data_IF_412296884673
#
_entry.id   IF_412296884673
#
_cell.length_a   1.000
_cell.length_b   1.000
_cell.length_c   1.000
_cell.angle_alpha   90.00
_cell.angle_beta   90.00
_cell.angle_gamma   90.00
#
_symmetry.space_group_name_H-M   'P 1'
#
loop_
_entity.id
_entity.type
_entity.pdbx_description
1 polymer ?
#
# COMPACT_ATOMS: atom_id res chain seq x y z
N UNK A 1 -2.56 -65.57 -51.22
CA UNK A 1 -3.80 -64.94 -50.35
C UNK A 1 -3.18 -64.44 -49.57
N UNK A 2 -2.75 -63.35 -49.16
CA UNK A 2 -1.97 -62.48 -47.96
C UNK A 2 -3.03 -61.63 -47.26
N UNK A 3 -3.74 -62.15 -46.37
CA UNK A 3 -4.33 -61.10 -45.05
C UNK A 3 -3.72 -59.78 -44.78
N UNK A 4 -3.73 -58.90 -44.77
CA UNK A 4 -2.73 -57.82 -43.82
C UNK A 4 -4.13 -57.54 -43.25
N UNK A 5 -3.33 -57.63 -41.93
CA UNK A 5 -4.54 -57.19 -40.34
C UNK A 5 -3.86 -55.98 -40.52
N UNK A 6 -4.74 -55.01 -40.38
CA UNK A 6 -4.81 -53.35 -39.80
C UNK A 6 -4.81 -53.56 -38.22
N UNK A 7 -3.59 -53.01 -37.76
CA UNK A 7 -3.60 -52.91 -36.33
C UNK A 7 -3.89 -51.10 -36.18
N UNK A 8 -4.90 -50.85 -35.63
CA UNK A 8 -5.49 -49.78 -35.13
C UNK A 8 -4.67 -49.40 -33.58
N UNK A 9 -3.71 -48.59 -33.94
CA UNK A 9 -3.15 -47.74 -32.55
C UNK A 9 -4.26 -46.85 -31.93
N UNK A 10 -4.88 -46.85 -30.86
CA UNK A 10 -5.65 -45.97 -30.13
C UNK A 10 -4.54 -45.08 -29.48
N UNK A 11 -4.17 -43.90 -29.87
CA UNK A 11 -3.59 -43.22 -29.08
C UNK A 11 -4.28 -42.02 -28.10
N UNK A 12 -4.79 -42.73 -26.63
CA UNK A 12 -5.07 -42.16 -25.77
C UNK A 12 -4.12 -40.31 -25.61
N UNK A 13 -4.91 -39.78 -25.83
CA UNK A 13 -4.27 -38.45 -25.73
C UNK A 13 -4.61 -37.90 -24.37
N UNK A 14 -4.12 -38.28 -23.51
CA UNK A 14 -4.45 -37.83 -22.61
C UNK A 14 -3.92 -36.25 -22.11
N UNK A 15 -5.14 -35.58 -21.54
CA UNK A 15 -5.49 -34.23 -21.71
C UNK A 15 -4.95 -33.43 -20.30
N UNK A 16 -3.39 -33.53 -19.44
CA UNK A 16 -3.10 -32.72 -18.60
C UNK A 16 -3.96 -31.77 -18.48
N UNK A 17 -5.09 -31.41 -17.90
CA UNK A 17 -5.35 -30.62 -17.15
C UNK A 17 -4.81 -30.04 -15.96
N UNK A 18 -3.45 -29.28 -16.37
CA UNK A 18 -2.85 -28.30 -15.36
C UNK A 18 -4.04 -27.45 -14.75
N UNK A 19 -5.21 -28.15 -13.82
CA UNK A 19 -5.45 -26.88 -12.73
C UNK A 19 -4.52 -25.95 -12.50
N UNK A 20 -4.46 -24.84 -12.74
CA UNK A 20 -3.66 -23.46 -11.95
C UNK A 20 -4.31 -23.66 -10.88
N UNK A 21 -4.00 -24.17 -9.64
CA UNK A 21 -4.78 -23.72 -8.30
C UNK A 21 -4.29 -22.31 -8.32
N UNK A 22 -5.23 -21.34 -8.51
CA UNK A 22 -5.46 -20.18 -8.13
C UNK A 22 -5.57 -20.30 -7.03
N UNK A 23 -4.77 -20.20 -5.84
CA UNK A 23 -4.83 -20.43 -4.47
C UNK A 23 -5.22 -18.52 -4.36
N UNK A 24 -6.85 -18.59 -4.12
CA UNK A 24 -7.56 -17.64 -3.90
C UNK A 24 -6.50 -17.31 -2.50
N UNK A 25 -5.66 -16.21 -2.30
CA UNK A 25 -5.56 -15.64 -1.15
C UNK A 25 -6.33 -15.34 -0.34
N UNK A 26 -7.02 -16.51 0.20
CA UNK A 26 -8.15 -16.11 1.27
C UNK A 26 -7.58 -15.33 2.76
N UNK A 27 -6.37 -15.21 2.39
CA UNK A 27 -5.59 -14.13 3.65
C UNK A 27 -5.83 -13.46 4.08
N UNK A 28 -6.57 -13.09 5.11
CA UNK A 28 -7.05 -12.14 6.24
C UNK A 28 -6.06 -11.16 6.64
N UNK A 29 -5.94 -10.19 5.68
CA UNK A 29 -5.40 -8.98 5.29
C UNK A 29 -5.44 -8.17 6.77
N UNK A 30 -6.35 -8.08 7.34
CA UNK A 30 -6.77 -7.04 8.18
C UNK A 30 -5.77 -6.98 9.56
N UNK A 31 -5.91 -6.00 10.21
CA UNK A 31 -5.21 -5.74 10.79
C UNK A 31 -4.12 -4.68 10.72
N UNK A 32 -3.23 -5.09 12.47
CA UNK A 32 -2.36 -3.79 12.58
C UNK A 32 -0.77 -3.99 12.13
N UNK A 33 -0.13 -3.66 11.66
CA UNK A 33 0.88 -4.01 10.92
C UNK A 33 1.80 -2.35 11.47
N UNK A 34 3.43 -3.14 12.14
CA UNK A 34 4.60 -2.33 12.35
C UNK A 34 6.35 -2.59 11.39
N UNK A 35 6.12 -1.14 11.14
CA UNK A 35 7.42 -1.59 10.21
C UNK A 35 7.71 -0.22 10.12
N UNK A 36 8.46 0.17 8.83
CA UNK A 36 9.63 1.59 8.84
C UNK A 36 8.70 2.27 7.45
N UNK A 37 9.25 3.33 7.67
CA UNK A 37 9.18 4.18 6.48
C UNK A 37 10.33 4.29 5.78
N UNK A 38 10.59 4.14 4.61
CA UNK A 38 11.61 3.78 4.22
C UNK A 38 11.84 4.95 2.89
N UNK A 39 10.70 5.46 2.38
CA UNK A 39 10.99 7.24 2.16
C UNK A 39 9.92 7.75 2.11
N UNK A 40 10.66 9.15 1.89
CA UNK A 40 9.33 10.73 1.87
C UNK A 40 10.08 11.75 1.43
N UNK A 41 9.42 11.88 0.27
CA UNK A 41 9.40 13.22 -0.83
C UNK A 41 8.02 14.35 -0.55
N UNK A 42 8.87 15.16 -0.68
CA UNK A 42 8.15 16.67 -0.24
C UNK A 42 8.11 17.80 -1.70
N UNK A 43 7.27 17.79 -1.98
CA UNK A 43 7.09 18.73 -3.20
C UNK A 43 8.33 18.71 -4.33
N UNK A 44 8.93 16.99 -4.53
CA UNK A 44 9.94 16.49 -5.57
C UNK A 44 11.20 16.56 -4.71
N UNK A 45 11.75 17.10 -3.46
CA UNK A 45 12.76 16.90 -2.60
C UNK A 45 12.17 15.38 -1.63
N UNK A 46 13.76 14.87 -1.63
CA UNK A 46 14.11 14.10 -0.91
C UNK A 46 13.70 14.26 0.66
N UNK A 47 13.20 14.04 1.69
CA UNK A 47 13.17 13.82 3.16
C UNK A 47 14.13 13.03 3.75
N UNK A 48 15.50 13.80 4.41
CA UNK A 48 17.03 12.96 5.00
C UNK A 48 16.37 11.77 5.88
N UNK A 49 16.45 10.59 5.12
CA UNK A 49 16.13 9.16 6.16
C UNK A 49 16.60 9.40 7.32
N UNK A 50 17.52 10.15 7.80
CA UNK A 50 17.78 10.26 9.55
C UNK A 50 16.71 10.78 10.35
N UNK A 51 15.92 11.21 9.37
CA UNK A 51 14.53 11.94 9.82
C UNK A 51 13.25 11.11 10.64
N UNK A 52 13.22 9.88 10.11
CA UNK A 52 12.44 8.60 10.50
C UNK A 52 13.02 7.36 10.04
N UNK A 53 14.80 7.24 10.41
CA UNK A 53 15.29 6.18 10.59
C UNK A 53 15.39 5.38 11.76
N UNK A 54 15.44 4.35 12.13
CA UNK A 54 15.08 3.87 13.31
C UNK A 54 13.35 4.17 14.17
N UNK A 55 12.67 4.58 13.71
CA UNK A 55 11.72 4.79 14.07
C UNK A 55 10.37 3.52 13.76
N UNK A 56 9.93 3.13 14.75
CA UNK A 56 8.69 2.31 14.33
C UNK A 56 7.29 2.98 14.37
N UNK A 57 6.74 2.74 12.73
CA UNK A 57 5.14 3.38 12.59
C UNK A 57 4.31 2.13 12.36
N UNK A 58 3.34 2.39 12.72
CA UNK A 58 1.92 1.45 13.06
C UNK A 58 0.93 1.88 11.61
N UNK A 59 0.43 0.90 10.89
CA UNK A 59 -0.70 0.92 9.66
C UNK A 59 -1.47 -0.38 10.42
N UNK A 60 -3.09 0.39 10.29
CA UNK A 60 -3.96 -0.83 10.31
C UNK A 60 -4.92 -1.15 9.09
N UNK A 61 -5.04 -2.20 8.75
CA UNK A 61 -5.61 -2.73 7.40
C UNK A 61 -6.82 -2.95 7.71
N UNK A 62 -8.45 -2.62 7.91
CA UNK A 62 -9.68 -2.70 8.35
C UNK A 62 -10.65 -3.22 7.15
N UNK A 63 -11.36 -3.99 7.16
CA UNK A 63 -12.49 -4.46 6.15
C UNK A 63 -13.27 -3.56 5.78
N UNK A 64 -13.74 -3.18 4.78
CA UNK A 64 -14.89 -2.26 4.02
C UNK A 64 -15.60 -2.98 2.99
N UNK A 65 -16.62 -2.37 2.83
CA UNK A 65 -17.55 -3.41 2.36
C UNK A 65 -16.72 -3.83 0.65
N UNK A 66 -16.39 -3.00 0.13
CA UNK A 66 -15.93 -2.96 -1.73
C UNK A 66 -14.16 -3.32 -0.94
N UNK A 67 -13.62 -3.31 -0.39
CA UNK A 67 -12.48 -3.67 -0.27
C UNK A 67 -11.56 -3.29 0.97
N UNK A 68 -10.53 -2.57 1.20
CA UNK A 68 -10.07 -2.22 2.89
C UNK A 68 -10.02 -0.74 2.85
N UNK A 69 -9.94 -0.75 3.87
CA UNK A 69 -8.85 0.97 4.33
C UNK A 69 -7.83 1.03 4.77
N UNK A 70 -7.08 2.14 5.14
CA UNK A 70 -5.89 1.91 5.45
C UNK A 70 -5.83 3.09 6.85
N UNK A 71 -5.56 2.88 8.04
CA UNK A 71 -5.64 3.94 9.00
C UNK A 71 -4.07 3.87 9.90
N UNK A 72 -3.33 5.41 10.26
CA UNK A 72 -2.45 5.49 11.07
C UNK A 72 -2.02 6.50 10.39
N UNK A 73 -0.99 7.01 11.10
CA UNK A 73 0.15 8.02 11.34
C UNK A 73 1.56 8.19 10.97
N UNK A 74 2.14 9.05 10.41
CA UNK A 74 3.76 9.45 10.06
C UNK A 74 3.84 10.45 11.24
N UNK A 75 4.54 10.46 11.86
CA UNK A 75 5.49 11.33 12.45
C UNK A 75 6.89 11.33 13.02
N UNK A 76 7.81 12.35 12.77
CA UNK A 76 8.98 12.71 11.99
C UNK A 76 9.00 14.64 12.43
N UNK A 77 10.25 14.82 12.43
CA UNK A 77 10.84 16.09 13.03
C UNK A 77 12.07 16.46 11.75
N UNK A 78 11.92 17.55 11.01
CA UNK A 78 12.14 18.02 10.23
C UNK A 78 12.88 19.51 10.29
N UNK A 79 14.28 19.20 10.96
CA UNK A 79 14.36 20.21 11.96
C UNK A 79 13.68 20.76 12.52
N UNK A 80 13.37 22.03 12.86
CA UNK A 80 12.79 22.86 14.04
C UNK A 80 11.10 22.55 13.42
N UNK A 81 10.91 21.90 12.17
CA UNK A 81 9.66 21.42 12.07
C UNK A 81 8.88 20.21 12.67
N UNK A 82 8.13 20.05 13.31
CA UNK A 82 7.49 18.81 13.33
C UNK A 82 5.86 18.09 12.63
N UNK A 83 6.35 17.20 11.53
CA UNK A 83 5.37 16.64 10.68
C UNK A 83 4.52 15.40 11.22
N UNK A 84 3.00 15.78 11.35
CA UNK A 84 2.13 14.57 11.51
C UNK A 84 1.57 14.50 9.87
N UNK A 85 1.40 13.21 9.69
CA UNK A 85 0.88 12.96 8.57
C UNK A 85 -0.34 11.42 8.89
N UNK A 86 -1.38 12.21 8.86
CA UNK A 86 -2.34 10.99 9.43
C UNK A 86 -3.37 10.39 8.44
N UNK A 87 -3.94 9.09 8.48
CA UNK A 87 -4.95 8.40 7.19
C UNK A 87 -5.89 8.27 8.13
N UNK A 88 -6.92 8.88 8.44
CA UNK A 88 -7.96 8.53 9.02
C UNK A 88 -8.58 7.23 8.88
N UNK A 89 -9.29 6.14 9.47
CA UNK A 89 -10.02 4.91 8.98
C UNK A 89 -10.83 5.37 8.28
N UNK A 90 -11.59 4.24 7.66
CA UNK A 90 -12.80 4.92 6.30
C UNK A 90 -12.34 5.81 5.58
N UNK A 91 -11.16 7.16 5.54
CA UNK A 91 -11.00 7.36 4.63
C UNK A 91 -10.06 6.88 3.48
N UNK A 92 -9.23 6.41 3.72
CA UNK A 92 -8.08 5.65 2.72
C UNK A 92 -8.39 4.74 2.33
N UNK A 93 -9.07 4.49 1.16
CA UNK A 93 -9.52 3.18 0.55
C UNK A 93 -8.69 2.46 -0.38
N UNK A 94 -8.79 0.93 -0.60
CA UNK A 94 -7.78 0.91 -1.83
C UNK A 94 -8.95 -0.53 -1.92
N UNK A 95 -8.17 -1.46 -3.14
CA UNK A 95 -8.33 -3.24 -3.89
C UNK A 95 -7.39 -3.29 -3.74
N UNK A 96 -7.71 -4.90 -3.53
CA UNK A 96 -6.60 -5.93 -3.91
C UNK A 96 -6.89 -6.58 -4.85
N UNK A 97 -5.74 -7.08 -6.22
CA UNK A 97 -5.76 -8.16 -6.99
C UNK A 97 -5.73 -9.34 -5.93
N UNK A 98 -6.06 -10.56 -6.70
CA UNK A 98 -5.63 -12.12 -6.35
C UNK A 98 -4.20 -12.20 -5.91
N UNK A 99 -3.24 -11.58 -6.28
CA UNK A 99 -2.25 -11.72 -6.39
C UNK A 99 -1.34 -10.77 -4.73
N UNK A 100 -2.39 -9.79 -4.26
CA UNK A 100 -1.90 -9.13 -2.83
C UNK A 100 -1.65 -7.70 -3.30
N UNK A 101 -1.35 -7.30 -4.97
CA UNK A 101 -1.05 -6.31 -5.30
C UNK A 101 -2.79 -4.73 -5.17
N UNK A 102 -2.03 -4.33 -4.39
CA UNK A 102 -2.78 -2.75 -4.52
C UNK A 102 -3.24 -2.15 -5.67
N UNK A 103 -4.16 -2.36 -6.13
CA UNK A 103 -4.58 -2.07 -7.61
C UNK A 103 -4.99 -1.18 -7.78
N UNK A 104 -6.66 -0.63 -6.82
CA UNK A 104 -6.50 0.51 -6.57
C UNK A 104 -6.35 1.47 -5.04
N UNK A 105 -6.24 2.96 -5.05
CA UNK A 105 -6.29 3.53 -3.88
C UNK A 105 -6.73 4.73 -4.42
N UNK A 106 -7.48 5.31 -3.27
CA UNK A 106 -8.10 6.51 -3.26
C UNK A 106 -8.63 6.77 -1.54
N UNK A 107 -8.59 8.66 -1.70
CA UNK A 107 -8.97 8.76 -0.28
C UNK A 107 -8.59 10.32 0.35
N UNK A 108 -8.29 10.60 1.73
CA UNK A 108 -8.20 11.83 2.31
C UNK A 108 -7.30 11.42 3.43
N UNK A 109 -6.42 12.69 3.87
CA UNK A 109 -5.90 12.30 5.04
C UNK A 109 -5.77 13.70 5.35
N UNK A 110 -5.28 13.84 6.75
CA UNK A 110 -4.39 15.15 6.67
C UNK A 110 -3.20 15.56 7.81
N UNK A 111 -2.38 16.62 6.90
CA UNK A 111 -1.31 16.51 7.48
C UNK A 111 -1.06 17.95 8.01
N UNK A 112 -0.42 18.20 9.05
CA UNK A 112 -0.18 19.33 10.27
C UNK A 112 1.62 19.22 10.55
N UNK A 113 1.86 20.52 10.34
CA UNK A 113 3.03 21.39 10.26
C UNK A 113 3.52 21.88 11.33
N UNK A 114 4.10 22.21 12.35
CA UNK A 114 4.02 22.65 13.56
C UNK A 114 5.87 23.17 13.82
N UNK A 115 5.88 24.25 13.91
CA UNK A 115 7.71 25.09 14.14
C UNK A 115 7.57 25.46 14.68
N UNK A 116 8.68 25.10 15.72
CA UNK A 116 9.09 24.77 17.26
C UNK A 116 8.27 24.54 18.08
N UNK A 117 7.05 23.46 17.68
CA UNK A 117 6.35 23.04 18.95
C UNK A 117 5.07 23.81 18.49
N UNK A 118 4.77 25.07 18.35
CA UNK A 118 3.94 26.23 18.64
C UNK A 118 3.45 26.67 17.44
N UNK A 119 4.11 26.87 16.60
CA UNK A 119 3.52 28.09 15.07
C UNK A 119 3.20 26.75 14.31
N UNK A 120 1.71 26.77 13.98
CA UNK A 120 0.99 25.70 12.95
C UNK A 120 1.68 26.40 11.70
N UNK A 121 2.87 25.66 10.96
CA UNK A 121 3.18 26.14 9.20
C UNK A 121 1.99 25.56 7.94
N UNK A 122 1.31 24.29 8.83
CA UNK A 122 0.62 24.00 7.97
C UNK A 122 0.17 23.23 8.64
N UNK A 123 -1.66 23.27 8.65
CA UNK A 123 -2.93 22.46 8.95
C UNK A 123 -3.79 22.29 7.58
N UNK A 124 -3.82 21.37 7.27
CA UNK A 124 -4.41 21.01 5.65
C UNK A 124 -4.58 19.83 5.63
N UNK A 125 -6.10 19.29 5.29
CA UNK A 125 -6.62 17.94 4.76
C UNK A 125 -5.57 17.98 3.20
N UNK A 126 -5.25 16.71 2.79
CA UNK A 126 -4.52 16.19 1.46
C UNK A 126 -5.65 14.97 0.55
N UNK A 127 -5.75 15.30 -0.59
CA UNK A 127 -5.60 14.37 -1.42
C UNK A 127 -4.81 12.93 -1.84
N UNK A 128 -5.54 11.63 -1.57
CA UNK A 128 -4.90 10.76 -2.36
C UNK A 128 -4.57 10.63 -3.63
N UNK A 129 -3.78 10.69 -4.26
CA UNK A 129 -3.98 10.54 -6.10
C UNK A 129 -3.73 8.60 -6.33
N UNK A 130 -2.44 8.73 -5.23
CA UNK A 130 -2.53 6.64 -5.61
C UNK A 130 -2.07 6.28 -4.56
N UNK A 131 -2.31 4.87 -4.38
CA UNK A 131 -1.58 4.15 -3.38
C UNK A 131 -1.45 2.90 -4.29
N UNK A 132 -0.08 2.62 -4.20
CA UNK A 132 0.63 1.50 -4.51
C UNK A 132 1.22 0.26 -3.90
N UNK A 133 1.39 -0.86 -3.53
CA UNK A 133 2.25 -1.47 -3.15
C UNK A 133 1.12 -3.04 -2.98
N UNK A 134 1.74 -3.89 -2.21
CA UNK A 134 1.20 -5.26 -2.10
C UNK A 134 1.09 -5.95 -0.35
N UNK A 135 0.34 -6.80 -0.43
CA UNK A 135 0.43 -7.32 0.71
C UNK A 135 0.51 -8.90 0.91
N UNK A 136 1.17 -9.75 1.10
CA UNK A 136 1.60 -11.03 1.05
C UNK A 136 2.52 -11.47 2.11
N UNK A 137 2.31 -12.60 2.40
CA UNK A 137 2.24 -13.43 3.72
C UNK A 137 2.67 -12.81 4.88
N UNK A 138 1.82 -11.88 5.37
CA UNK A 138 1.84 -10.74 6.64
C UNK A 138 2.67 -9.90 6.11
N UNK A 139 3.11 -9.39 4.92
CA UNK A 139 3.98 -8.21 4.97
C UNK A 139 3.32 -7.32 3.98
N UNK A 140 3.26 -5.86 4.50
CA UNK A 140 2.42 -4.85 4.37
C UNK A 140 2.93 -3.84 3.37
N UNK A 141 3.58 -3.47 2.22
CA UNK A 141 4.57 -2.44 1.86
C UNK A 141 3.43 -1.42 0.56
N UNK A 142 3.74 -0.36 1.13
CA UNK A 142 2.83 0.58 -0.04
C UNK A 142 3.53 2.47 -0.39
N UNK A 143 3.59 2.76 -1.44
CA UNK A 143 3.74 3.73 -1.35
C UNK A 143 2.19 4.71 -1.35
N UNK A 144 2.45 6.03 -0.80
CA UNK A 144 1.24 6.68 -1.04
C UNK A 144 1.68 8.31 -2.01
N UNK A 145 1.00 8.19 -2.77
CA UNK A 145 1.33 9.73 -3.15
C UNK A 145 -0.13 10.74 -2.89
N UNK A 146 0.17 11.94 -2.94
CA UNK A 146 -0.65 13.02 -2.28
C UNK A 146 -0.59 14.16 -3.08
N UNK A 147 -1.64 15.29 -2.99
CA UNK A 147 -1.86 16.42 -3.29
C UNK A 147 -2.72 17.36 -2.44
N UNK A 148 -1.87 18.23 -1.80
CA UNK A 148 -2.34 19.56 -0.71
C UNK A 148 -3.07 20.29 -1.22
N UNK A 149 -4.53 20.27 -1.54
CA UNK A 149 -5.01 21.36 -2.31
C UNK A 149 -4.82 22.69 -1.60
N UNK A 150 -4.75 23.99 -2.69
CA UNK A 150 -5.01 25.14 -2.12
C UNK A 150 -4.20 25.19 -1.70
N UNK A 151 -2.50 24.72 -1.59
CA UNK A 151 -1.50 24.60 -0.85
C UNK A 151 -0.15 25.08 -1.88
N UNK A 152 0.50 26.60 -2.01
CA UNK A 152 1.74 26.54 -2.96
C UNK A 152 1.44 25.68 -4.87
N UNK A 153 0.32 26.11 -5.20
CA UNK A 153 -0.06 25.73 -6.35
C UNK A 153 -0.12 24.08 -6.49
N UNK A 154 -0.70 23.46 -5.32
CA UNK A 154 -0.82 22.18 -5.17
C UNK A 154 0.29 21.18 -5.11
N UNK A 155 0.81 21.34 -3.81
CA UNK A 155 2.21 20.74 -3.20
C UNK A 155 1.86 19.25 -2.93
N UNK A 156 3.02 18.60 -3.73
CA UNK A 156 2.86 16.67 -3.69
C UNK A 156 3.45 16.53 -2.37
N UNK A 157 2.97 15.31 -2.22
CA UNK A 157 4.28 14.21 -1.52
C UNK A 157 3.94 12.99 -1.26
N UNK A 158 4.84 11.76 -0.85
CA UNK A 158 4.74 10.66 -1.39
C UNK A 158 5.61 10.31 -0.11
N UNK A 159 5.46 9.25 0.31
CA UNK A 159 5.65 8.21 1.55
C UNK A 159 5.46 6.65 0.86
N UNK A 160 6.99 5.96 1.38
CA UNK A 160 6.73 4.51 1.42
C UNK A 160 7.07 3.51 2.74
N UNK A 161 5.89 2.52 3.10
CA UNK A 161 6.43 1.77 4.04
C UNK A 161 6.46 0.41 4.19
N UNK A 162 7.18 -0.19 4.84
CA UNK A 162 7.08 -1.51 5.01
C UNK A 162 6.72 -1.76 6.39
N UNK A 163 5.83 -3.05 6.67
CA UNK A 163 5.81 -3.76 8.12
C UNK A 163 5.86 -4.99 7.96
N UNK A 164 5.46 -5.75 9.46
CA UNK A 164 4.62 -7.00 9.11
C UNK A 164 3.63 -6.82 9.67
N UNK A 165 2.99 -8.07 10.16
CA UNK A 165 1.65 -7.77 10.66
C UNK A 165 1.78 -8.59 11.65
N UNK A 166 1.22 -8.01 13.32
CA UNK A 166 1.49 -8.13 14.08
C UNK A 166 0.47 -9.07 14.70
#
# INVERSE_FOLDING_TARGET
MKKWAFSLALTMLTCFCVQSNAASLSQDITGTYAGRVTSVVMNGDAVSKSRFEGKTFTFSVLREKDGYSLAGYLEFNGGPAHHVISLPATRTLFTLAPDGQIVRGRGKGHISIKVFRFVSALNKDFNITSIRGKVVDGQLTFTIQVVIPDYKDGYTASFSFMGRKQ
#
